data_IF_602945064653
#
_entry.id   IF_602945064653
#
_cell.length_a   1.000
_cell.length_b   1.000
_cell.length_c   1.000
_cell.angle_alpha   90.00
_cell.angle_beta   90.00
_cell.angle_gamma   90.00
#
_symmetry.space_group_name_H-M   'P 1'
#
loop_
_entity.id
_entity.type
_entity.pdbx_description
1 polymer ?
#
# COMPACT_ATOMS: atom_id res chain seq x y z
N UNK A 1 4.03 34.78 -2.51
CA UNK A 1 4.82 36.40 -1.82
C UNK A 1 5.70 35.49 -2.03
N UNK A 2 6.98 36.34 -1.40
CA UNK A 2 8.71 35.54 -2.02
C UNK A 2 8.52 34.59 -0.36
N UNK A 3 8.19 35.15 0.45
CA UNK A 3 9.00 34.02 1.41
C UNK A 3 7.99 32.37 1.33
N UNK A 4 6.86 32.42 0.39
CA UNK A 4 6.14 31.22 0.22
C UNK A 4 6.85 30.27 -0.41
N UNK A 5 7.27 31.19 -1.73
CA UNK A 5 8.31 30.71 -2.52
C UNK A 5 9.30 29.96 -2.71
N UNK A 6 10.11 30.56 -1.69
CA UNK A 6 11.73 30.40 -1.05
C UNK A 6 11.30 28.85 0.10
N UNK A 7 10.43 28.76 0.75
CA UNK A 7 10.18 27.72 1.54
C UNK A 7 9.66 26.58 0.86
N UNK A 8 8.74 26.40 -0.45
CA UNK A 8 8.55 25.33 -1.01
C UNK A 8 9.60 25.46 -1.91
N UNK A 9 10.38 26.17 -2.69
CA UNK A 9 11.70 25.77 -3.29
C UNK A 9 12.41 24.99 -2.00
N UNK A 10 12.64 25.11 -0.82
CA UNK A 10 13.66 24.31 -0.06
C UNK A 10 12.74 23.22 0.02
N UNK A 11 11.20 23.04 0.23
CA UNK A 11 10.45 21.45 0.72
C UNK A 11 11.44 20.69 -0.95
N UNK A 12 11.04 21.42 -1.91
CA UNK A 12 11.08 20.57 -2.88
C UNK A 12 12.58 20.26 -3.39
N UNK A 13 13.88 20.70 -2.85
CA UNK A 13 15.17 20.62 -2.76
C UNK A 13 15.15 19.39 -1.83
N UNK A 14 14.81 19.09 -0.27
CA UNK A 14 14.53 18.67 0.59
C UNK A 14 13.86 17.08 0.00
N UNK A 15 12.73 17.42 -0.51
CA UNK A 15 12.42 16.30 -1.40
C UNK A 15 13.51 15.40 -2.11
N UNK A 16 14.02 15.80 -2.99
CA UNK A 16 14.76 15.71 -3.97
C UNK A 16 16.12 14.78 -3.50
N UNK A 17 16.33 15.74 -2.14
CA UNK A 17 17.50 14.80 -1.24
C UNK A 17 17.14 13.33 -0.42
N UNK A 18 15.80 13.57 -0.18
CA UNK A 18 14.99 12.48 0.50
C UNK A 18 14.63 11.33 -0.31
N UNK A 19 14.37 11.16 -1.79
CA UNK A 19 13.98 10.92 -2.92
C UNK A 19 14.36 10.05 -3.95
N UNK A 20 16.66 10.18 -3.73
CA UNK A 20 16.89 9.63 -5.40
C UNK A 20 17.35 8.45 -5.43
N UNK A 21 16.48 8.15 -6.55
CA UNK A 21 16.03 6.79 -6.83
C UNK A 21 17.19 6.09 -7.83
N UNK A 22 18.01 7.03 -8.44
CA UNK A 22 19.03 6.58 -9.36
C UNK A 22 20.93 7.23 -9.09
N UNK A 23 21.45 6.26 -9.18
CA UNK A 23 22.88 6.83 -8.68
C UNK A 23 23.29 8.56 -9.36
N UNK A 24 22.36 9.14 -10.22
CA UNK A 24 23.08 10.43 -10.53
C UNK A 24 21.94 11.47 -9.32
N UNK A 25 20.85 10.90 -8.95
CA UNK A 25 20.06 11.81 -8.05
C UNK A 25 20.84 11.67 -6.74
N UNK A 26 21.09 9.72 -6.17
CA UNK A 26 22.08 9.78 -5.21
C UNK A 26 22.95 10.46 -4.11
N UNK A 27 23.19 9.93 -2.96
CA UNK A 27 24.27 11.01 -2.56
C UNK A 27 25.61 9.99 -2.19
N UNK A 28 26.15 10.83 -2.73
CA UNK A 28 27.59 10.53 -2.89
C UNK A 28 28.62 11.51 -2.17
N UNK A 29 29.70 10.73 -1.52
CA UNK A 29 31.06 11.20 -1.06
C UNK A 29 31.06 12.78 -1.50
N UNK A 30 31.43 12.79 -2.85
CA UNK A 30 31.44 14.53 -3.34
C UNK A 30 30.13 15.44 -3.06
N UNK A 31 29.17 15.08 -2.85
CA UNK A 31 27.51 15.60 -3.14
C UNK A 31 27.72 16.10 -2.09
N UNK A 32 27.78 15.10 -0.48
CA UNK A 32 26.98 15.15 0.48
C UNK A 32 27.27 16.26 0.89
N UNK A 33 28.06 17.20 1.04
CA UNK A 33 28.15 18.33 2.05
C UNK A 33 27.06 19.44 1.34
N UNK A 34 26.78 19.22 0.14
CA UNK A 34 25.74 20.30 -0.65
C UNK A 34 24.22 19.66 -0.32
N UNK A 35 24.38 18.02 0.13
CA UNK A 35 23.03 17.79 0.30
C UNK A 35 22.64 17.74 1.60
N UNK A 36 23.57 17.45 2.51
CA UNK A 36 23.35 17.99 3.97
C UNK A 36 22.95 19.10 4.50
N UNK A 37 23.87 20.53 3.65
CA UNK A 37 23.38 21.81 3.69
C UNK A 37 22.31 22.31 3.90
N UNK A 38 21.40 21.20 2.78
CA UNK A 38 19.79 21.84 2.73
C UNK A 38 18.67 21.26 3.45
N UNK A 39 19.66 19.81 4.19
CA UNK A 39 18.62 19.37 5.13
C UNK A 39 19.03 20.54 6.35
N UNK A 40 19.99 20.74 6.57
CA UNK A 40 20.14 21.57 7.73
C UNK A 40 19.66 22.50 7.99
N UNK A 41 19.38 23.45 6.59
CA UNK A 41 18.24 24.24 6.33
C UNK A 41 16.80 24.28 6.39
N UNK A 42 16.13 22.90 6.03
CA UNK A 42 15.52 22.52 6.77
C UNK A 42 15.23 22.29 8.50
N UNK A 43 15.92 21.57 8.94
CA UNK A 43 15.28 21.56 10.38
C UNK A 43 15.79 22.63 10.75
N UNK A 44 17.07 23.99 10.45
CA UNK A 44 16.44 25.24 11.13
C UNK A 44 15.20 25.84 11.14
N UNK A 45 14.50 25.30 9.54
CA UNK A 45 13.35 26.33 9.44
C UNK A 45 12.22 25.38 10.49
N UNK A 46 12.46 24.01 10.54
CA UNK A 46 10.82 23.67 11.67
C UNK A 46 11.82 24.10 12.77
N UNK A 47 12.49 24.25 13.52
CA UNK A 47 13.16 24.95 14.63
C UNK A 47 12.58 26.57 14.74
N UNK A 48 13.02 27.21 14.02
CA UNK A 48 12.00 28.75 13.86
C UNK A 48 10.67 28.71 14.25
N UNK A 49 10.37 27.87 13.24
CA UNK A 49 8.15 27.75 13.33
C UNK A 49 8.05 27.21 14.44
N UNK A 50 8.80 26.35 15.17
CA UNK A 50 8.15 25.86 16.18
C UNK A 50 8.54 26.87 17.42
N UNK A 51 9.47 28.29 17.71
CA UNK A 51 9.57 29.05 18.17
C UNK A 51 9.22 30.34 17.89
N UNK A 52 8.65 30.30 16.87
CA UNK A 52 7.86 31.63 16.62
C UNK A 52 6.51 31.39 16.75
N UNK A 53 6.03 29.96 16.96
CA UNK A 53 4.52 29.52 17.52
C UNK A 53 4.65 29.48 19.20
N UNK A 54 5.87 29.26 19.74
CA UNK A 54 6.17 29.16 21.06
C UNK A 54 5.79 30.65 21.51
N UNK A 55 6.33 31.53 20.77
CA UNK A 55 6.40 33.11 21.12
C UNK A 55 5.22 33.85 20.77
N UNK A 56 4.42 33.52 20.02
CA UNK A 56 2.95 33.80 19.60
C UNK A 56 2.16 33.68 20.71
N UNK A 57 2.22 32.08 21.43
CA UNK A 57 1.16 31.73 22.17
C UNK A 57 1.28 32.22 23.79
N UNK A 58 2.85 33.31 24.00
CA UNK A 58 2.84 33.12 25.37
C UNK A 58 2.39 35.37 25.26
N UNK A 59 1.91 35.91 24.08
CA UNK A 59 2.20 37.33 23.65
C UNK A 59 0.82 37.77 22.83
N UNK A 60 0.05 36.70 22.14
CA UNK A 60 -1.19 37.00 21.70
C UNK A 60 -2.63 36.34 22.05
N UNK A 61 -3.94 36.74 22.51
CA UNK A 61 -5.05 36.04 22.36
C UNK A 61 -5.73 35.52 21.62
N UNK A 62 -4.84 35.65 20.24
CA UNK A 62 -5.21 34.81 18.89
C UNK A 62 -3.49 34.08 18.13
N UNK A 63 -3.68 33.11 18.74
CA UNK A 63 -3.02 32.23 17.94
C UNK A 63 -2.71 31.57 16.70
N UNK A 64 -2.17 32.02 15.50
CA UNK A 64 -1.94 31.32 14.55
C UNK A 64 -0.87 30.13 14.03
N UNK A 65 -1.99 29.36 13.44
CA UNK A 65 -1.53 28.11 13.43
C UNK A 65 -0.15 27.73 12.99
N UNK A 66 0.44 26.95 13.28
CA UNK A 66 1.71 26.69 12.48
C UNK A 66 1.86 26.32 10.85
N UNK A 67 2.36 26.52 10.01
CA UNK A 67 2.37 25.42 8.63
C UNK A 67 2.30 24.23 8.72
N UNK A 68 2.73 23.51 10.32
CA UNK A 68 2.79 22.17 10.33
C UNK A 68 1.86 21.59 11.42
N UNK A 69 1.80 20.09 11.32
CA UNK A 69 1.59 19.97 12.59
C UNK A 69 2.34 19.76 13.76
N UNK A 70 2.37 19.09 14.75
CA UNK A 70 3.23 18.84 15.50
C UNK A 70 3.95 17.46 15.37
N UNK A 71 2.72 16.53 15.06
CA UNK A 71 3.60 15.20 14.71
C UNK A 71 4.13 15.31 13.38
N UNK A 72 3.58 16.38 12.68
CA UNK A 72 4.35 16.45 10.89
C UNK A 72 5.76 16.80 11.34
N UNK A 73 5.96 18.29 12.39
CA UNK A 73 6.80 18.62 12.77
C UNK A 73 8.09 18.10 13.33
N UNK A 74 7.88 16.97 14.03
CA UNK A 74 8.84 15.94 14.95
C UNK A 74 9.15 15.20 14.18
N UNK A 75 7.83 14.18 12.70
CA UNK A 75 7.89 13.26 12.08
C UNK A 75 9.35 13.84 10.71
N UNK A 76 9.42 14.83 10.88
CA UNK A 76 10.60 15.63 10.04
C UNK A 76 11.52 16.01 10.47
N UNK A 77 11.74 16.18 11.66
CA UNK A 77 12.89 16.29 12.35
C UNK A 77 13.57 15.10 12.57
N UNK A 78 13.14 13.70 12.95
CA UNK A 78 13.37 12.20 12.81
C UNK A 78 13.54 12.48 11.66
N UNK A 79 13.13 11.99 10.45
CA UNK A 79 13.05 11.71 9.28
C UNK A 79 14.37 11.96 9.15
N UNK A 80 14.66 13.52 8.92
CA UNK A 80 16.34 14.37 8.37
C UNK A 80 17.60 13.81 9.43
N UNK A 81 17.20 14.08 10.70
CA UNK A 81 18.84 13.49 11.35
C UNK A 81 18.82 11.86 11.41
N UNK A 82 17.77 11.13 11.41
CA UNK A 82 18.12 9.82 10.63
C UNK A 82 18.65 9.51 9.52
N UNK A 83 18.71 9.94 8.29
CA UNK A 83 19.00 9.88 7.07
C UNK A 83 20.87 10.73 7.08
N UNK A 84 20.79 11.99 7.86
CA UNK A 84 22.19 12.75 8.32
C UNK A 84 22.72 11.11 8.56
N UNK A 85 22.18 10.83 9.45
CA UNK A 85 23.67 9.80 10.68
C UNK A 85 23.68 8.54 9.58
N UNK A 86 22.28 7.92 9.06
CA UNK A 86 22.37 6.46 8.23
C UNK A 86 23.35 7.11 7.20
N UNK A 87 22.87 7.78 6.50
CA UNK A 87 23.96 8.48 5.20
C UNK A 87 25.58 8.53 5.65
N UNK A 88 26.11 9.10 6.92
CA UNK A 88 27.51 9.33 7.44
C UNK A 88 28.12 7.83 7.75
N UNK A 89 27.19 7.21 8.53
CA UNK A 89 27.33 5.48 8.99
C UNK A 89 27.97 4.93 7.33
N UNK A 90 26.88 4.60 6.71
CA UNK A 90 26.70 4.06 5.33
C UNK A 90 28.27 4.64 4.76
N UNK A 91 28.56 6.09 5.03
CA UNK A 91 30.20 6.43 4.37
C UNK A 91 31.08 5.65 5.23
N UNK A 92 31.05 5.48 6.68
CA UNK A 92 31.97 5.47 7.62
C UNK A 92 32.01 3.85 7.14
N UNK A 93 31.37 3.07 6.81
CA UNK A 93 31.11 1.53 6.53
C UNK A 93 31.81 1.08 4.80
N UNK A 94 32.37 2.51 3.84
CA UNK A 94 32.84 2.26 2.73
C UNK A 94 31.95 2.27 1.54
N UNK A 95 30.73 2.68 1.60
CA UNK A 95 29.44 2.94 0.66
C UNK A 95 29.72 4.17 0.18
N UNK A 96 29.65 3.87 -1.24
CA UNK A 96 30.09 5.41 -2.22
C UNK A 96 29.04 6.17 -2.73
N UNK A 97 27.72 5.27 -2.38
CA UNK A 97 26.67 5.95 -2.69
C UNK A 97 25.53 5.23 -2.11
N UNK A 98 24.85 6.07 -1.65
CA UNK A 98 23.07 6.02 -0.71
C UNK A 98 21.65 6.28 -1.66
N UNK A 99 21.45 5.74 -2.29
CA UNK A 99 19.71 5.67 -2.76
C UNK A 99 18.67 6.39 -1.79
N UNK A 100 18.52 7.17 -1.32
CA UNK A 100 17.45 7.69 -0.10
C UNK A 100 15.76 7.25 -0.57
N UNK A 101 15.30 7.21 -1.82
CA UNK A 101 14.64 6.44 -2.45
C UNK A 101 14.51 5.05 -2.59
N UNK A 102 15.18 4.23 -1.24
CA UNK A 102 15.19 2.97 -0.87
C UNK A 102 14.85 2.80 0.57
N UNK A 103 14.88 4.46 0.88
CA UNK A 103 14.14 4.53 2.71
C UNK A 103 12.58 4.44 3.01
N UNK A 104 12.23 4.79 1.58
CA UNK A 104 10.73 5.29 1.73
C UNK A 104 9.74 3.62 1.82
N UNK A 105 8.42 3.87 2.04
CA UNK A 105 7.22 2.48 1.83
C UNK A 105 6.80 2.79 0.15
N UNK A 106 7.07 3.19 -0.60
CA UNK A 106 6.71 3.33 -2.18
C UNK A 106 6.59 2.32 -2.71
N UNK A 107 7.61 0.93 -2.14
CA UNK A 107 8.07 0.01 -2.94
C UNK A 107 6.87 -1.06 -2.19
N UNK A 108 6.47 -1.26 -0.95
CA UNK A 108 5.23 -1.65 -0.29
C UNK A 108 4.36 -1.05 -0.83
N UNK A 109 3.65 0.34 -0.99
CA UNK A 109 2.65 0.31 -1.45
C UNK A 109 2.12 -0.03 -3.13
N UNK A 110 3.06 -0.15 -3.87
CA UNK A 110 3.49 -0.64 -5.21
C UNK A 110 3.00 -2.25 -5.44
N UNK A 111 3.59 -2.60 -4.60
CA UNK A 111 3.14 -4.49 -3.89
C UNK A 111 1.52 -4.42 -3.85
N UNK A 112 1.02 -3.65 -2.61
CA UNK A 112 -0.18 -3.56 -2.42
C UNK A 112 -0.95 -3.08 -3.85
N UNK A 113 -0.87 -1.81 -4.76
CA UNK A 113 -1.52 -1.69 -6.22
C UNK A 113 -1.38 -2.70 -6.95
N UNK A 114 -0.24 -3.63 -6.82
CA UNK A 114 -0.17 -5.15 -7.88
C UNK A 114 -1.12 -6.28 -6.89
N UNK A 115 -1.07 -6.08 -6.03
CA UNK A 115 -2.71 -7.41 -5.24
C UNK A 115 -3.90 -6.71 -5.99
N UNK A 116 -3.82 -4.95 -5.21
CA UNK A 116 -5.43 -4.33 -5.45
C UNK A 116 -5.84 -4.64 -7.10
N UNK A 117 -4.63 -5.39 -8.00
CA UNK A 117 -4.94 -5.23 -9.43
C UNK A 117 -5.45 -6.72 -10.01
N UNK A 118 -5.01 -7.14 -8.44
CA UNK A 118 -5.89 -8.78 -8.89
C UNK A 118 -7.52 -8.68 -8.01
N UNK A 119 -6.97 -8.44 -6.80
CA UNK A 119 -8.71 -7.79 -6.52
C UNK A 119 -8.70 -6.40 -5.25
N UNK A 120 -9.56 -6.07 -5.62
CA UNK A 120 -9.48 -4.28 -5.44
C UNK A 120 -9.36 -4.47 -3.91
N UNK A 121 -10.33 -5.14 -3.37
CA UNK A 121 -10.52 -5.23 -2.11
C UNK A 121 -10.14 -6.55 -1.14
N UNK A 122 -9.54 -7.53 -1.06
CA UNK A 122 -8.91 -8.84 -0.88
C UNK A 122 -9.17 -8.45 0.91
N UNK A 123 -9.60 -10.28 1.11
CA UNK A 123 -9.40 -10.49 3.04
C UNK A 123 -8.28 -11.15 2.67
N UNK A 124 -8.55 -11.52 3.71
CA UNK A 124 -7.11 -11.84 4.21
C UNK A 124 -6.56 -13.38 3.67
N UNK A 125 -8.19 -13.82 3.23
CA UNK A 125 -7.59 -15.21 2.34
C UNK A 125 -7.56 -14.99 0.75
N UNK A 126 -7.87 -14.36 0.48
CA UNK A 126 -7.69 -13.88 -1.11
C UNK A 126 -6.18 -12.74 -1.55
N UNK A 127 -5.80 -12.58 -0.27
CA UNK A 127 -4.68 -11.36 0.03
C UNK A 127 -3.13 -12.41 -0.11
N UNK A 128 -3.36 -13.98 0.74
CA UNK A 128 -2.41 -14.38 1.31
C UNK A 128 -2.47 -15.62 0.07
N UNK A 129 -3.11 -15.69 -0.89
CA UNK A 129 -3.45 -16.67 -2.13
C UNK A 129 -2.92 -15.80 -3.37
N UNK A 130 -2.89 -14.85 -3.25
CA UNK A 130 -2.38 -13.74 -4.42
C UNK A 130 -0.97 -14.06 -4.48
N UNK A 131 -0.49 -13.36 -2.63
CA UNK A 131 1.02 -13.17 -2.28
C UNK A 131 1.59 -14.46 -2.41
N UNK A 132 0.89 -15.97 -2.35
CA UNK A 132 1.95 -16.88 -2.36
C UNK A 132 1.91 -17.28 -4.36
N UNK A 133 0.99 -17.25 -4.69
CA UNK A 133 0.77 -17.23 -6.52
C UNK A 133 2.45 -16.34 -6.82
N UNK A 134 2.12 -14.57 -6.65
CA UNK A 134 3.42 -13.71 -6.71
C UNK A 134 4.14 -13.85 -6.64
N UNK A 135 4.51 -14.50 -4.91
CA UNK A 135 6.42 -14.89 -4.54
C UNK A 135 6.46 -16.01 -5.59
N UNK A 136 5.50 -16.93 -6.11
CA UNK A 136 5.56 -18.42 -7.25
C UNK A 136 6.51 -17.92 -8.19
N UNK A 137 5.17 -16.83 -9.09
CA UNK A 137 5.73 -16.49 -10.40
C UNK A 137 7.43 -15.43 -10.31
N UNK A 138 7.41 -14.59 -9.71
CA UNK A 138 8.68 -13.78 -9.20
C UNK A 138 9.98 -14.73 -9.37
N UNK A 139 9.84 -16.05 -8.75
CA UNK A 139 10.77 -17.03 -8.43
C UNK A 139 11.38 -17.45 -9.71
N UNK A 140 9.91 -18.21 -11.00
CA UNK A 140 10.22 -18.54 -11.86
C UNK A 140 10.80 -17.89 -13.29
N UNK A 141 10.20 -16.29 -12.88
CA UNK A 141 11.01 -15.40 -13.86
C UNK A 141 12.43 -15.04 -13.53
N UNK A 142 12.97 -14.98 -12.03
CA UNK A 142 14.32 -14.67 -11.63
C UNK A 142 15.10 -16.10 -12.47
N UNK A 143 14.86 -17.56 -12.07
CA UNK A 143 15.90 -18.75 -12.65
C UNK A 143 15.40 -18.61 -13.39
N UNK A 144 14.71 -18.37 -14.57
CA UNK A 144 14.80 -18.57 -15.82
C UNK A 144 15.95 -17.10 -17.00
N UNK A 145 15.86 -16.49 -16.22
CA UNK A 145 17.04 -15.37 -16.57
C UNK A 145 18.32 -15.43 -16.78
N UNK A 146 18.88 -16.75 -15.66
CA UNK A 146 19.86 -16.62 -15.29
C UNK A 146 20.31 -18.13 -15.29
N UNK A 147 20.07 -19.17 -15.51
CA UNK A 147 20.29 -20.39 -15.78
C UNK A 147 21.03 -21.23 -16.98
N UNK A 148 22.46 -21.36 -16.74
CA UNK A 148 22.48 -22.09 -17.64
C UNK A 148 22.43 -23.76 -16.74
N UNK A 149 21.17 -23.87 -16.34
CA UNK A 149 21.01 -25.46 -16.44
C UNK A 149 20.18 -25.64 -17.82
N UNK A 150 20.02 -27.46 -17.61
CA UNK A 150 19.28 -28.25 -18.47
C UNK A 150 18.03 -27.93 -18.59
N UNK A 151 16.95 -27.86 -19.87
CA UNK A 151 16.13 -26.98 -19.82
C UNK A 151 15.08 -28.21 -19.43
N UNK A 152 15.07 -29.30 -18.69
CA UNK A 152 13.94 -30.20 -18.91
C UNK A 152 13.32 -30.46 -16.87
N UNK A 153 14.05 -30.12 -15.99
CA UNK A 153 13.81 -30.92 -14.75
C UNK A 153 13.14 -29.49 -14.04
N UNK A 154 13.70 -28.39 -14.14
CA UNK A 154 13.55 -27.76 -13.27
C UNK A 154 12.14 -26.71 -13.41
N UNK A 155 12.10 -26.65 -14.73
CA UNK A 155 10.94 -25.83 -15.96
C UNK A 155 9.22 -26.84 -15.28
N UNK A 156 9.32 -28.31 -15.20
CA UNK A 156 8.90 -29.29 -15.39
C UNK A 156 8.38 -29.03 -13.64
N UNK A 157 8.63 -29.10 -12.96
CA UNK A 157 8.14 -29.08 -11.71
C UNK A 157 7.26 -27.61 -11.19
N UNK A 158 8.04 -26.69 -11.69
CA UNK A 158 7.06 -25.26 -11.50
C UNK A 158 6.03 -25.04 -12.17
N UNK A 159 6.27 -25.38 -13.96
CA UNK A 159 4.87 -25.44 -14.73
C UNK A 159 3.48 -26.32 -14.33
N UNK A 160 4.13 -27.27 -13.65
CA UNK A 160 2.99 -28.44 -13.14
C UNK A 160 2.44 -27.84 -12.07
N UNK A 161 3.37 -27.29 -10.96
CA UNK A 161 2.53 -26.33 -9.97
C UNK A 161 1.57 -25.32 -10.48
N UNK A 162 2.29 -24.58 -11.18
CA UNK A 162 1.40 -23.20 -11.90
C UNK A 162 0.16 -23.83 -12.44
N UNK A 163 0.40 -24.90 -13.15
CA UNK A 163 -1.02 -25.54 -13.91
C UNK A 163 -2.30 -26.38 -12.76
N UNK A 164 -1.48 -26.95 -11.47
CA UNK A 164 -2.18 -27.42 -10.75
C UNK A 164 -2.79 -26.27 -9.94
N UNK A 165 -2.19 -25.19 -9.49
CA UNK A 165 -3.25 -24.10 -9.18
C UNK A 165 -4.51 -23.41 -9.95
N UNK A 166 -3.90 -23.40 -11.29
CA UNK A 166 -5.18 -22.65 -12.07
C UNK A 166 -6.38 -23.35 -12.37
N UNK A 167 -5.97 -24.87 -11.98
CA UNK A 167 -7.01 -26.15 -11.54
C UNK A 167 -7.89 -25.83 -10.72
N UNK A 168 -6.83 -25.83 -9.46
CA UNK A 168 -7.80 -25.59 -8.38
C UNK A 168 -8.33 -24.34 -8.09
N UNK A 169 -7.93 -23.29 -8.79
CA UNK A 169 -9.15 -22.25 -8.63
C UNK A 169 -10.06 -21.90 -9.68
N UNK A 170 -9.95 -22.36 -10.93
CA UNK A 170 -11.38 -23.14 -11.07
C UNK A 170 -12.09 -23.93 -11.06
N UNK A 171 -11.73 -25.03 -9.48
CA UNK A 171 -12.24 -25.77 -9.56
C UNK A 171 -13.37 -25.08 -8.25
N UNK A 172 -12.51 -24.48 -7.46
CA UNK A 172 -13.12 -23.55 -6.47
C UNK A 172 -14.33 -22.63 -6.98
N UNK A 173 -13.77 -22.07 -8.01
CA UNK A 173 -15.37 -21.25 -8.74
C UNK A 173 -16.77 -22.21 -9.09
N UNK A 174 -16.25 -23.56 -9.51
CA UNK A 174 -17.18 -24.42 -10.00
C UNK A 174 -17.75 -24.93 -8.28
N UNK A 175 -17.18 -24.94 -7.67
CA UNK A 175 -17.59 -25.40 -6.03
C UNK A 175 -18.18 -24.49 -5.74
N UNK A 176 -17.86 -23.25 -5.39
CA UNK A 176 -18.35 -21.95 -5.38
C UNK A 176 -19.89 -21.88 -5.85
N UNK A 177 -19.97 -22.16 -7.43
CA UNK A 177 -21.33 -21.82 -8.35
C UNK A 177 -22.34 -23.07 -8.11
N UNK A 178 -21.65 -24.22 -7.48
CA UNK A 178 -22.59 -25.64 -7.50
C UNK A 178 -23.41 -25.08 -5.97
N UNK A 179 -22.70 -24.68 -4.84
CA UNK A 179 -22.93 -24.09 -3.48
C UNK A 179 -23.90 -23.42 -3.86
N UNK A 180 -23.94 -22.08 -4.64
CA UNK A 180 -24.48 -20.64 -4.88
C UNK A 180 -25.68 -21.41 -5.07
N UNK A 181 -25.68 -22.30 -6.43
CA UNK A 181 -26.69 -23.19 -7.30
C UNK A 181 -27.76 -23.81 -6.08
N UNK A 182 -27.51 -25.26 -5.06
CA UNK A 182 -27.93 -25.82 -3.96
C UNK A 182 -28.33 -24.69 -3.12
N UNK A 183 -28.02 -23.63 -2.57
CA UNK A 183 -28.32 -22.72 -1.84
C UNK A 183 -29.96 -22.29 -2.17
N UNK A 184 -29.98 -21.84 -3.48
CA UNK A 184 -30.55 -21.48 -4.31
C UNK A 184 -31.73 -22.59 -4.29
N UNK A 185 -31.53 -23.46 -4.77
CA UNK A 185 -32.65 -24.88 -4.70
C UNK A 185 -32.98 -24.94 -3.66
N UNK A 186 -32.41 -25.06 -2.38
CA UNK A 186 -32.82 -25.30 -1.05
C UNK A 186 -33.64 -24.11 -0.24
N UNK A 187 -33.39 -23.18 -0.75
CA UNK A 187 -34.26 -21.86 -0.25
C UNK A 187 -35.49 -21.69 -1.34
N UNK A 188 -35.36 -21.77 -2.36
CA UNK A 188 -37.17 -22.27 -3.13
C UNK A 188 -37.58 -23.29 -2.71
N UNK A 189 -37.10 -24.66 -2.60
CA UNK A 189 -37.93 -25.83 -1.74
C UNK A 189 -38.55 -25.08 -0.19
N UNK A 190 -37.39 -24.63 0.47
CA UNK A 190 -38.26 -23.92 1.24
C UNK A 190 -39.44 -22.61 1.33
N UNK A 191 -39.11 -22.19 0.57
CA UNK A 191 -40.07 -21.09 0.04
C UNK A 191 -41.21 -21.80 -0.08
N UNK A 192 -41.72 -22.96 -1.17
CA UNK A 192 -42.29 -23.32 -2.11
C UNK A 192 -43.30 -24.26 -0.47
N UNK A 193 -42.40 -24.80 0.27
CA UNK A 193 -43.36 -25.96 1.10
C UNK A 193 -43.81 -24.66 2.00
N UNK A 194 -42.98 -23.44 2.68
CA UNK A 194 -43.89 -22.26 3.48
C UNK A 194 -45.25 -21.64 2.87
N UNK A 195 -45.34 -21.28 1.50
CA UNK A 195 -46.08 -20.61 0.94
C UNK A 195 -47.02 -21.23 -0.33
N UNK A 196 -46.81 -22.09 -0.66
CA UNK A 196 -47.51 -22.99 -1.54
C UNK A 196 -48.77 -24.16 -0.93
N UNK A 197 -48.45 -24.44 0.15
CA UNK A 197 -49.54 -25.13 0.80
C UNK A 197 -50.40 -24.35 2.01
N UNK A 198 -49.92 -23.13 2.37
CA UNK A 198 -50.83 -22.28 3.31
C UNK A 198 -50.84 -21.08 2.41
N UNK A 199 -51.40 -20.89 1.57
CA UNK A 199 -52.06 -19.19 1.06
C UNK A 199 -53.52 -19.25 1.73
N UNK A 200 -53.57 -18.34 3.29
CA UNK A 200 -54.33 -18.46 3.62
C UNK A 200 -54.56 -16.47 3.14
N UNK A 201 -55.64 -16.39 1.99
CA UNK A 201 -55.82 -15.17 1.57
C UNK A 201 -56.02 -13.58 2.46
N UNK A 202 -55.44 -13.35 3.75
CA UNK A 202 -55.55 -12.32 3.95
C UNK A 202 -54.83 -11.50 3.31
N UNK A 203 -55.27 -9.75 3.17
CA UNK A 203 -54.74 -8.70 2.34
C UNK A 203 -53.93 -7.85 2.77
N UNK A 204 -53.46 -8.72 3.94
CA UNK A 204 -52.46 -7.61 4.96
C UNK A 204 -51.26 -8.47 5.47
N UNK A 205 -50.59 -9.40 4.48
CA UNK A 205 -49.31 -10.29 4.86
C UNK A 205 -48.17 -8.91 4.06
N UNK A 206 -47.76 -8.80 5.07
CA UNK A 206 -46.29 -7.96 5.50
C UNK A 206 -45.14 -8.40 5.10
N UNK A 207 -45.37 -10.10 5.38
CA UNK A 207 -44.36 -10.88 5.15
C UNK A 207 -44.02 -11.06 3.34
N UNK A 208 -45.48 -10.65 3.05
CA UNK A 208 -45.06 -11.26 1.85
C UNK A 208 -44.09 -9.85 0.83
N UNK A 209 -44.37 -8.90 1.35
CA UNK A 209 -44.12 -7.70 0.91
C UNK A 209 -42.61 -7.50 1.06
N UNK A 210 -42.36 -8.39 2.52
CA UNK A 210 -40.35 -7.61 2.58
C UNK A 210 -40.10 -9.02 2.11
N UNK A 211 -40.44 -10.13 1.52
CA UNK A 211 -39.67 -11.11 1.19
C UNK A 211 -39.70 -10.69 -0.32
N UNK A 212 -40.43 -9.88 -0.97
CA UNK A 212 -40.04 -9.35 -2.51
C UNK A 212 -38.98 -8.41 -2.27
N UNK A 213 -39.35 -7.80 -1.37
CA UNK A 213 -37.84 -6.60 -1.05
C UNK A 213 -36.41 -7.26 -0.97
N UNK A 214 -36.51 -8.40 -0.15
CA UNK A 214 -34.96 -8.90 -0.09
C UNK A 214 -34.66 -9.80 -1.29
N UNK A 215 -35.59 -10.27 -2.06
CA UNK A 215 -35.25 -11.54 -3.39
C UNK A 215 -35.11 -10.11 -4.60
N UNK A 216 -35.53 -8.75 -4.68
CA UNK A 216 -35.24 -7.95 -5.43
C UNK A 216 -34.34 -7.12 -5.68
N UNK A 217 -33.63 -7.39 -4.52
CA UNK A 217 -32.08 -6.36 -3.94
C UNK A 217 -32.14 -5.32 -4.40
N UNK A 218 -32.85 -4.31 -3.78
CA UNK A 218 -32.68 -2.53 -3.85
C UNK A 218 -32.40 -2.05 -2.06
#
# INVERSE_FOLDING_TARGET
SLPTERLTFLLNNVFDVLNGRIPKEGITISNWHNKKKILDQMLRCLELTEQAFKKQSKNMVIVKSMFVSNQTLFGWRLTINSVIQITEELFNSGYSLVLTGKMNQDILERFFGIVRSYDNRPTAHSFLQIYRALSMSQTVKCKLKKANADDKEDVYQLVSYAKCWINRFKECERKAAAMKASLRDNLFDEISIRYVNVIQNDEKDVTRNNLIYDLCGY
#
